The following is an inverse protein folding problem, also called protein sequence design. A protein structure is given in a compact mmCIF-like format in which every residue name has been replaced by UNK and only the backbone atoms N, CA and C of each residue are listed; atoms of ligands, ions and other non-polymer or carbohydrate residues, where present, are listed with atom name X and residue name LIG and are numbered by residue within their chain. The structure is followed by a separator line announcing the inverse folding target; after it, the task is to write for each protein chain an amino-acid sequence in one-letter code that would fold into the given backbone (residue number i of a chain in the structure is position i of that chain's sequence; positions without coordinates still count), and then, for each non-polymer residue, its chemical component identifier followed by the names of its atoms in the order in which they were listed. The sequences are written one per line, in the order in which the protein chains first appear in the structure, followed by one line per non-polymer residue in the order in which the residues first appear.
data_IF_954909429681
#
_entry.id   IF_954909429681
#
_cell.length_a   1.000
_cell.length_b   1.000
_cell.length_c   1.000
_cell.angle_alpha   90.00
_cell.angle_beta   90.00
_cell.angle_gamma   90.00
#
_symmetry.space_group_name_H-M   'P 1'
#
loop_
_entity.id
_entity.type
_entity.pdbx_description
1 polymer ?
#
# COMPACT_ATOMS: atom_id res chain seq x y z
N UNK A 1 -0.95 -4.02 18.60
CA UNK A 1 -1.62 -4.84 16.93
C UNK A 1 -1.29 -6.61 18.01
N UNK A 2 -2.16 -7.42 17.42
CA UNK A 2 -1.91 -8.64 18.02
C UNK A 2 -1.14 -9.45 16.84
N UNK A 3 -0.33 -10.70 17.42
CA UNK A 3 0.10 -11.41 16.35
C UNK A 3 -0.64 -12.13 15.38
N UNK A 4 -1.93 -12.49 16.03
CA UNK A 4 -3.07 -12.83 15.41
C UNK A 4 -3.62 -11.78 14.03
N UNK A 5 -3.83 -10.60 14.40
CA UNK A 5 -4.15 -9.41 13.30
C UNK A 5 -2.82 -9.76 12.16
N UNK A 6 -1.62 -9.55 12.72
CA UNK A 6 -0.44 -9.54 12.07
C UNK A 6 -0.24 -10.81 10.96
N UNK A 7 -0.71 -12.06 11.45
CA UNK A 7 -0.83 -13.22 10.24
C UNK A 7 -1.59 -13.31 9.55
N UNK A 8 -3.22 -12.51 10.18
CA UNK A 8 -3.97 -12.51 9.04
C UNK A 8 -3.67 -11.24 7.92
N UNK A 9 -3.40 -10.28 8.11
CA UNK A 9 -2.57 -9.43 7.18
C UNK A 9 -1.71 -9.70 6.52
N UNK A 10 -0.87 -10.45 6.82
CA UNK A 10 0.42 -11.44 5.87
C UNK A 10 0.11 -12.26 5.10
N UNK A 11 -1.11 -12.90 5.58
CA UNK A 11 -1.92 -14.07 4.77
C UNK A 11 -2.85 -13.38 3.63
N UNK A 12 -3.14 -12.21 3.96
CA UNK A 12 -4.09 -11.41 3.04
C UNK A 12 -3.14 -10.95 1.84
N UNK A 13 -1.73 -9.95 2.55
CA UNK A 13 -0.69 -9.75 1.23
C UNK A 13 -0.64 -10.63 0.21
N UNK A 14 -0.03 -11.56 0.96
CA UNK A 14 0.37 -12.93 -0.23
C UNK A 14 -0.72 -13.80 -0.90
N UNK A 15 -1.79 -12.93 -0.22
CA UNK A 15 -2.83 -13.82 -1.63
C UNK A 15 -3.27 -12.78 -2.18
N UNK A 16 -2.74 -11.37 -2.35
CA UNK A 16 -2.75 -10.68 -3.04
C UNK A 16 -1.96 -10.23 -4.07
N UNK A 17 -0.21 -10.65 -3.82
CA UNK A 17 1.07 -10.02 -4.16
C UNK A 17 1.33 -10.85 -4.35
N UNK A 18 1.43 -12.61 -4.08
CA UNK A 18 2.33 -13.16 -3.80
C UNK A 18 2.96 -13.47 -2.66
N UNK A 19 3.93 -14.86 -2.59
CA UNK A 19 4.73 -15.04 -1.59
C UNK A 19 6.04 -14.63 -1.59
N UNK A 20 6.26 -13.78 -0.40
CA UNK A 20 7.64 -13.27 -0.73
C UNK A 20 9.15 -14.46 0.04
N UNK A 21 10.45 -14.08 -0.50
CA UNK A 21 10.97 -15.39 0.14
C UNK A 21 11.70 -14.94 1.06
N UNK A 22 11.84 -13.48 1.69
CA UNK A 22 11.94 -13.17 2.86
C UNK A 22 11.09 -11.54 3.50
N UNK A 23 11.18 -11.44 4.54
CA UNK A 23 10.63 -10.02 4.82
C UNK A 23 11.47 -9.68 5.89
N UNK A 24 12.01 -7.96 5.78
CA UNK A 24 12.08 -7.51 7.05
C UNK A 24 11.61 -6.82 7.52
N UNK A 25 12.10 -6.64 9.01
CA UNK A 25 11.09 -6.20 10.70
C UNK A 25 11.69 -5.66 11.05
N UNK A 26 11.14 -4.81 12.22
CA UNK A 26 11.47 -4.19 13.61
C UNK A 26 11.37 -5.67 14.57
N UNK A 27 12.38 -5.59 15.64
CA UNK A 27 12.17 -6.32 17.02
C UNK A 27 10.90 -6.84 17.55
N UNK A 28 9.75 -5.76 16.96
CA UNK A 28 8.29 -6.43 17.65
C UNK A 28 7.75 -7.70 17.95
N UNK A 29 7.23 -7.77 19.24
CA UNK A 29 7.06 -9.64 19.45
C UNK A 29 6.26 -9.94 18.28
N UNK A 30 4.97 -9.29 17.81
CA UNK A 30 3.98 -10.06 16.87
C UNK A 30 5.03 -10.83 15.57
N UNK A 31 6.33 -9.98 15.48
CA UNK A 31 7.23 -10.46 14.32
C UNK A 31 8.12 -11.54 14.22
N UNK A 32 8.25 -11.72 16.04
CA UNK A 32 9.06 -13.01 16.65
C UNK A 32 8.25 -13.94 16.55
N UNK A 33 6.85 -13.86 17.32
CA UNK A 33 5.90 -14.90 17.42
C UNK A 33 5.92 -15.33 15.78
N UNK A 34 5.76 -14.47 15.42
CA UNK A 34 5.02 -15.08 13.92
C UNK A 34 6.37 -16.11 12.93
N UNK A 35 7.62 -15.34 13.27
CA UNK A 35 8.70 -16.32 12.74
C UNK A 35 8.71 -17.26 13.70
N UNK A 36 9.03 -17.75 14.84
CA UNK A 36 8.96 -19.00 15.42
C UNK A 36 7.76 -19.74 14.79
N UNK A 37 6.38 -19.29 14.46
CA UNK A 37 5.58 -20.20 14.29
C UNK A 37 5.78 -20.71 12.86
N UNK A 38 6.82 -19.89 11.85
CA UNK A 38 6.92 -20.04 10.25
C UNK A 38 7.91 -21.49 10.75
N UNK A 39 9.40 -21.59 11.24
CA UNK A 39 10.27 -22.49 11.54
C UNK A 39 9.47 -23.24 12.30
N UNK A 40 8.39 -23.34 12.96
CA UNK A 40 7.76 -24.72 13.57
C UNK A 40 6.92 -25.52 12.75
N UNK A 41 6.47 -25.11 11.29
CA UNK A 41 6.20 -25.84 10.25
C UNK A 41 6.87 -26.99 10.22
N UNK A 42 6.31 -28.33 9.56
CA UNK A 42 7.13 -29.12 8.97
C UNK A 42 7.91 -28.79 7.89
N UNK A 43 8.80 -29.76 7.66
CA UNK A 43 9.45 -29.00 6.47
C UNK A 43 8.53 -30.00 4.93
N UNK A 44 8.48 -28.82 4.04
CA UNK A 44 7.59 -29.12 2.90
C UNK A 44 7.91 -30.30 2.26
N UNK A 45 6.98 -31.24 2.06
CA UNK A 45 7.22 -32.61 1.37
C UNK A 45 7.05 -32.09 -0.04
N UNK A 46 8.19 -32.40 -0.85
CA UNK A 46 8.66 -32.40 -1.92
C UNK A 46 7.58 -33.21 -2.66
N UNK A 47 6.46 -32.67 -3.33
CA UNK A 47 5.79 -33.03 -4.34
C UNK A 47 5.81 -31.98 -5.87
N UNK A 48 5.77 -32.50 -6.88
CA UNK A 48 6.11 -31.73 -8.02
C UNK A 48 5.23 -30.68 -8.33
N UNK A 49 3.98 -30.71 -7.50
CA UNK A 49 2.91 -29.91 -7.98
C UNK A 49 2.63 -28.48 -7.72
N UNK A 50 2.59 -27.26 -8.72
CA UNK A 50 2.28 -26.37 -8.61
C UNK A 50 2.58 -25.39 -7.25
N UNK A 51 0.87 -26.06 -6.44
CA UNK A 51 1.19 -25.24 -5.27
C UNK A 51 2.17 -25.47 -3.85
N UNK A 52 3.40 -26.20 -4.68
CA UNK A 52 3.69 -26.69 -3.74
C UNK A 52 5.27 -25.46 -3.48
N UNK A 53 5.28 -24.81 -4.96
CA UNK A 53 6.15 -23.62 -5.29
C UNK A 53 6.61 -22.98 -3.65
N UNK A 54 5.17 -22.43 -3.67
CA UNK A 54 4.76 -21.28 -2.27
C UNK A 54 5.33 -22.10 -0.69
N UNK A 55 4.91 -22.89 -0.61
CA UNK A 55 5.05 -24.59 0.20
C UNK A 55 6.56 -24.61 0.87
N UNK A 56 7.24 -24.82 -0.40
CA UNK A 56 8.58 -25.20 -0.12
C UNK A 56 9.81 -24.16 0.28
N UNK A 57 9.37 -22.98 -0.40
CA UNK A 57 10.05 -21.82 0.41
C UNK A 57 9.68 -21.20 1.56
N UNK A 58 9.65 -21.37 2.81
CA UNK A 58 9.58 -20.75 4.23
C UNK A 58 10.09 -19.24 4.03
N UNK A 59 8.93 -18.17 4.55
CA UNK A 59 9.35 -17.19 4.06
C UNK A 59 10.77 -16.87 5.44
N UNK A 60 11.75 -16.40 5.30
CA UNK A 60 12.68 -15.76 5.39
C UNK A 60 12.18 -14.88 6.57
N UNK A 61 12.25 -14.37 8.02
CA UNK A 61 12.14 -13.65 8.82
C UNK A 61 13.47 -12.94 8.88
N UNK A 62 13.34 -11.97 8.80
CA UNK A 62 15.01 -10.97 9.09
C UNK A 62 15.00 -9.60 9.62
N UNK A 63 15.74 -9.61 10.54
CA UNK A 63 14.98 -8.87 12.01
C UNK A 63 16.01 -7.50 11.68
N UNK A 64 16.00 -5.88 11.77
CA UNK A 64 17.00 -5.18 11.91
C UNK A 64 17.24 -5.22 13.13
N UNK A 65 18.74 -4.57 13.59
CA UNK A 65 19.81 -4.50 14.99
C UNK A 65 18.29 -4.01 15.82
N UNK A 66 19.01 -4.13 17.09
CA UNK A 66 18.55 -3.63 18.24
C UNK A 66 18.55 -1.88 18.23
N UNK A 67 17.66 -1.28 18.65
CA UNK A 67 18.39 0.30 18.09
C UNK A 67 18.85 0.86 16.86
N UNK A 68 18.28 0.66 15.94
CA UNK A 68 18.67 0.73 14.71
C UNK A 68 17.50 1.25 13.95
N UNK A 69 17.26 2.28 14.07
CA UNK A 69 15.17 2.94 13.82
C UNK A 69 15.85 3.93 12.61
N UNK A 70 17.07 4.08 11.91
CA UNK A 70 17.15 4.26 10.94
C UNK A 70 16.95 3.81 9.38
N UNK A 71 17.09 2.26 9.90
CA UNK A 71 16.93 1.10 8.77
C UNK A 71 15.47 1.20 8.53
N UNK A 72 14.85 1.48 9.59
CA UNK A 72 13.23 1.73 9.64
C UNK A 72 12.78 2.97 8.61
N UNK A 73 13.58 4.50 9.13
CA UNK A 73 12.52 5.73 8.61
C UNK A 73 12.36 5.72 7.48
N UNK A 74 12.79 4.75 6.45
CA UNK A 74 12.17 4.91 5.09
C UNK A 74 10.32 4.76 4.67
N UNK A 75 10.34 2.96 5.49
CA UNK A 75 9.03 3.24 5.18
C UNK A 75 8.18 3.47 6.26
N UNK A 76 8.56 4.20 7.23
CA UNK A 76 7.80 4.65 9.09
C UNK A 76 7.47 6.53 8.40
N UNK A 77 8.83 6.52 7.69
CA UNK A 77 8.07 8.33 6.97
C UNK A 77 7.04 7.83 5.82
N UNK A 78 7.20 7.24 4.79
CA UNK A 78 6.30 6.61 3.84
C UNK A 78 4.74 6.35 4.45
N UNK A 79 5.08 5.85 5.43
CA UNK A 79 3.59 5.63 6.16
C UNK A 79 3.10 6.38 6.90
N UNK A 80 3.86 7.33 7.69
CA UNK A 80 2.95 8.67 8.46
C UNK A 80 2.38 9.40 7.49
N UNK A 81 3.10 10.20 6.09
CA UNK A 81 2.54 10.61 5.02
C UNK A 81 1.18 10.36 4.67
N UNK A 82 1.45 8.99 4.45
CA UNK A 82 -0.02 8.08 4.08
C UNK A 82 -1.44 8.06 4.90
N UNK A 83 -0.74 7.89 6.31
CA UNK A 83 -1.71 8.18 7.38
C UNK A 83 -2.47 9.82 7.65
N UNK A 84 -1.55 10.40 7.18
CA UNK A 84 -1.63 12.28 7.45
C UNK A 84 -2.90 12.34 6.34
N UNK A 85 -2.58 11.78 5.25
CA UNK A 85 -2.76 12.30 3.92
C UNK A 85 -4.17 11.61 3.99
N UNK A 86 -4.60 10.35 4.13
CA UNK A 86 -5.88 9.87 3.98
C UNK A 86 -6.57 10.11 5.49
N UNK A 87 -6.14 10.55 6.63
CA UNK A 87 -7.05 11.06 7.90
C UNK A 87 -7.26 12.53 7.04
N UNK A 88 -6.32 13.28 6.26
CA UNK A 88 -7.08 14.77 6.03
C UNK A 88 -8.19 14.29 4.80
N UNK A 89 -8.07 13.20 3.77
CA UNK A 89 -8.88 13.46 3.01
C UNK A 89 -10.39 12.77 3.40
N UNK A 90 -10.30 12.09 4.50
CA UNK A 90 -11.70 11.31 5.26
C UNK A 90 -12.12 12.19 6.28
N UNK A 91 -11.55 13.87 6.51
CA UNK A 91 -11.77 14.27 7.70
C UNK A 91 -13.11 14.97 7.76
N UNK A 92 -14.55 14.45 8.96
CA UNK A 92 -15.18 15.01 9.19
C UNK A 92 -16.58 14.31 8.39
N UNK A 93 -16.09 13.39 7.42
CA UNK A 93 -17.13 12.50 6.87
C UNK A 93 -17.39 11.05 7.98
N UNK A 94 -19.02 11.12 7.94
CA UNK A 94 -19.76 9.81 8.17
C UNK A 94 -19.24 8.53 7.09
N UNK A 95 -18.83 8.08 7.05
CA UNK A 95 -18.37 7.49 5.87
C UNK A 95 -18.50 5.39 6.70
N UNK A 96 -19.26 4.69 5.70
CA UNK A 96 -19.15 3.13 6.06
C UNK A 96 -18.10 2.37 6.28
N UNK A 97 -18.28 1.02 6.46
CA UNK A 97 -16.64 0.12 6.63
C UNK A 97 -16.23 0.04 4.76
N UNK A 98 -17.28 -0.57 3.97
CA UNK A 98 -16.84 -0.85 2.96
C UNK A 98 -16.11 0.21 1.77
N UNK A 99 -17.25 1.70 2.38
CA UNK A 99 -16.26 3.42 1.55
C UNK A 99 -15.02 3.30 1.78
N UNK A 100 -14.55 2.90 3.11
CA UNK A 100 -13.38 3.10 4.09
C UNK A 100 -12.29 2.32 3.60
N UNK A 101 -12.58 0.83 3.17
CA UNK A 101 -11.83 -0.17 2.72
C UNK A 101 -11.32 0.17 1.05
N UNK A 102 -12.77 0.83 0.66
CA UNK A 102 -12.64 0.99 -1.22
C UNK A 102 -11.67 1.89 -1.03
N UNK A 103 -12.06 3.37 -0.56
CA UNK A 103 -10.93 4.43 -1.04
C UNK A 103 -9.17 3.97 0.10
N UNK A 104 -9.24 3.01 0.86
CA UNK A 104 -7.85 2.81 1.61
C UNK A 104 -7.30 1.96 0.25
N UNK A 105 -7.99 1.12 -0.62
CA UNK A 105 -7.46 0.16 -1.80
C UNK A 105 -7.06 1.36 -3.09
N UNK A 106 -7.73 1.84 -3.42
CA UNK A 106 -6.89 3.27 -4.07
C UNK A 106 -6.49 3.82 -3.47
N UNK A 107 -6.36 4.07 -2.47
CA UNK A 107 -5.20 5.11 -1.98
C UNK A 107 -3.73 4.31 -1.78
N UNK A 108 -4.10 3.06 -1.65
CA UNK A 108 -3.13 2.30 -2.27
C UNK A 108 -2.44 1.71 -3.58
N UNK A 109 -3.23 1.86 -4.80
CA UNK A 109 -3.04 2.12 -5.56
C UNK A 109 -2.15 3.20 -6.45
N UNK A 110 -2.75 4.20 -5.34
CA UNK A 110 -2.14 5.48 -5.78
C UNK A 110 -1.03 5.72 -5.22
N UNK A 111 -0.27 5.19 -4.22
CA UNK A 111 1.18 4.98 -3.42
C UNK A 111 1.91 4.37 -4.65
N UNK A 112 1.49 3.01 -4.90
CA UNK A 112 1.94 2.29 -5.46
C UNK A 112 2.14 2.93 -7.44
N UNK A 113 1.38 3.73 -7.62
CA UNK A 113 1.55 4.23 -9.23
C UNK A 113 2.52 5.48 -9.42
N UNK A 114 3.13 5.63 -8.12
CA UNK A 114 3.69 6.90 -8.10
C UNK A 114 5.22 6.26 -8.91
N UNK A 115 5.81 7.41 -9.64
CA UNK A 115 7.15 7.28 -10.19
C UNK A 115 8.57 7.28 -9.29
N UNK A 116 9.15 6.71 -9.50
CA UNK A 116 10.50 6.61 -8.90
C UNK A 116 11.32 7.25 -9.80
N UNK A 117 11.31 6.74 -11.02
CA UNK A 117 12.40 7.57 -11.90
C UNK A 117 11.97 9.10 -12.63
N UNK A 118 12.82 9.84 -13.17
CA UNK A 118 12.18 11.20 -13.97
C UNK A 118 11.08 10.72 -14.94
N UNK A 119 10.06 11.58 -14.90
CA UNK A 119 9.58 11.64 -16.21
C UNK A 119 10.33 12.46 -17.45
N UNK A 120 10.40 11.96 -18.39
CA UNK A 120 10.58 12.32 -19.79
C UNK A 120 9.86 13.12 -20.85
N UNK A 121 9.74 13.90 -21.58
CA UNK A 121 8.83 14.48 -22.60
C UNK A 121 8.87 13.38 -23.77
N UNK A 122 9.57 12.45 -23.38
CA UNK A 122 9.70 11.38 -25.19
C UNK A 122 7.87 9.84 -24.81
N UNK A 123 7.61 10.47 -25.23
CA UNK A 123 6.56 9.43 -25.53
C UNK A 123 6.78 8.12 -25.55
N UNK A 124 8.18 7.41 -25.82
CA UNK A 124 8.39 5.90 -25.40
C UNK A 124 8.94 5.79 -24.12
N UNK A 125 8.91 7.03 -22.78
CA UNK A 125 9.89 6.54 -21.38
C UNK A 125 8.77 6.36 -20.82
N UNK A 126 7.80 5.49 -19.66
CA UNK A 126 6.77 5.61 -18.79
C UNK A 126 7.79 5.73 -17.66
N UNK A 127 7.95 6.27 -16.66
CA UNK A 127 8.08 6.35 -15.58
C UNK A 127 8.32 5.01 -14.90
N UNK A 128 9.50 4.46 -13.88
CA UNK A 128 9.22 3.15 -13.12
C UNK A 128 8.29 3.76 -12.02
N UNK A 129 7.17 2.64 -11.68
CA UNK A 129 6.62 2.53 -10.79
C UNK A 129 6.91 1.17 -9.78
N UNK A 130 6.34 1.80 -7.90
CA UNK A 130 6.53 0.60 -7.30
C UNK A 130 5.98 -0.55 -7.82
N UNK A 131 4.73 -0.46 -8.69
CA UNK A 131 3.56 -1.71 -8.95
C UNK A 131 4.23 -2.09 -10.26
N UNK A 132 4.79 -1.89 -11.11
CA UNK A 132 5.65 -1.88 -12.50
C UNK A 132 6.68 -3.36 -11.97
N UNK A 133 7.17 -3.52 -10.72
CA UNK A 133 7.96 -4.66 -10.51
C UNK A 133 7.21 -5.77 -10.14
N UNK A 134 5.83 -5.96 -9.89
CA UNK A 134 4.57 -6.73 -9.74
C UNK A 134 4.18 -7.16 -10.54
N UNK A 135 3.48 -6.19 -11.45
CA UNK A 135 2.55 -5.86 -12.51
C UNK A 135 3.10 -4.96 -13.84
N UNK A 136 3.83 -5.03 -14.27
CA UNK A 136 4.60 -4.14 -15.52
C UNK A 136 3.51 -3.36 -15.87
N UNK A 137 3.34 -2.20 -15.87
CA UNK A 137 2.44 -1.49 -17.19
C UNK A 137 1.21 -1.36 -16.56
N UNK A 138 0.92 -1.88 -15.27
CA UNK A 138 -0.67 -2.07 -14.97
C UNK A 138 -1.36 -1.17 -14.79
N UNK A 139 -2.60 -0.63 -15.22
CA UNK A 139 -3.68 0.42 -14.69
C UNK A 139 -4.31 0.15 -13.86
N UNK A 140 -4.44 0.74 -12.72
CA UNK A 140 -4.83 0.77 -11.55
C UNK A 140 -6.21 1.69 -11.14
N UNK A 141 -5.89 2.53 -12.38
CA UNK A 141 -7.47 3.45 -12.32
C UNK A 141 -8.91 2.73 -13.34
N UNK A 142 -9.87 2.65 -12.10
CA UNK A 142 -10.79 2.07 -13.20
C UNK A 142 -11.48 3.53 -14.30
N UNK A 143 -12.40 2.98 -14.89
CA UNK A 143 -13.62 4.00 -15.04
C UNK A 143 -13.85 4.76 -14.12
N UNK A 144 -14.05 6.51 -14.13
CA UNK A 144 -14.72 7.27 -13.27
C UNK A 144 -15.99 7.75 -13.85
N UNK A 145 -16.60 8.10 -13.46
CA UNK A 145 -18.13 8.76 -13.88
C UNK A 145 -17.65 10.24 -15.17
N UNK A 146 -17.81 10.12 -15.87
CA UNK A 146 -18.12 11.18 -16.43
C UNK A 146 -19.78 11.65 -16.14
N UNK A 147 -19.99 13.46 -16.87
CA UNK A 147 -21.16 13.91 -16.95
C UNK A 147 -21.56 14.15 -18.24
N UNK A 148 -22.54 13.08 -18.44
CA UNK A 148 -23.04 12.13 -19.79
C UNK A 148 -24.55 12.41 -19.08
N UNK A 149 -25.48 12.57 -20.20
CA UNK A 149 -26.79 13.30 -19.63
C UNK A 149 -28.04 11.75 -19.88
N UNK A 150 -29.12 11.67 -19.14
CA UNK A 150 -29.99 10.16 -18.55
C UNK A 150 -30.32 9.13 -19.62
N UNK A 151 -30.81 8.25 -19.09
CA UNK A 151 -32.43 7.41 -19.47
C UNK A 151 -32.02 6.16 -18.63
N UNK A 152 -33.41 5.69 -18.58
CA UNK A 152 -33.67 5.12 -16.86
C UNK A 152 -34.20 3.82 -17.23
N UNK A 153 -34.90 2.73 -16.31
CA UNK A 153 -34.04 2.27 -15.65
C UNK A 153 -34.69 0.74 -15.01
N UNK A 154 -33.94 -0.10 -13.60
CA UNK A 154 -35.12 -0.59 -12.44
C UNK A 154 -34.10 -0.47 -11.40
N UNK A 155 -35.21 -0.32 -10.11
CA UNK A 155 -34.79 0.00 -8.83
C UNK A 155 -33.74 -1.10 -7.84
N UNK A 156 -32.72 -1.29 -7.22
CA UNK A 156 -32.27 -1.14 -6.15
C UNK A 156 -31.07 -0.47 -6.27
N UNK A 157 -31.18 0.48 -5.13
CA UNK A 157 -30.27 1.77 -5.49
C UNK A 157 -30.32 2.53 -6.82
N UNK A 158 -30.71 3.99 -6.97
CA UNK A 158 -31.18 4.87 -8.59
C UNK A 158 -29.59 4.52 -8.80
N UNK A 159 -29.35 4.78 -10.04
CA UNK A 159 -28.23 5.24 -11.25
C UNK A 159 -27.37 6.65 -10.40
N UNK A 160 -28.70 7.30 -10.32
CA UNK A 160 -28.31 8.26 -10.13
C UNK A 160 -27.69 8.66 -8.64
N UNK A 161 -27.97 7.97 -7.52
CA UNK A 161 -27.69 7.98 -6.15
C UNK A 161 -26.16 7.03 -6.13
N UNK A 162 -26.12 5.86 -7.10
CA UNK A 162 -24.85 5.33 -7.35
C UNK A 162 -23.68 6.33 -7.73
N UNK A 163 -23.96 7.24 -8.64
CA UNK A 163 -23.39 8.37 -9.55
C UNK A 163 -23.02 9.21 -8.39
N UNK A 164 -23.59 10.08 -7.36
CA UNK A 164 -23.86 10.66 -6.40
C UNK A 164 -22.46 10.27 -5.85
N UNK A 165 -22.86 9.01 -4.58
CA UNK A 165 -21.67 8.28 -3.90
C UNK A 165 -20.53 8.33 -4.90
N UNK A 166 -20.43 7.65 -6.00
CA UNK A 166 -19.22 7.34 -6.69
C UNK A 166 -18.05 8.45 -6.90
N UNK A 167 -18.98 10.01 -6.94
CA UNK A 167 -18.52 11.56 -6.86
C UNK A 167 -17.93 11.73 -5.80
N UNK A 168 -18.59 11.47 -4.41
CA UNK A 168 -18.48 11.64 -3.27
C UNK A 168 -17.06 10.78 -3.01
N UNK A 169 -16.56 9.62 -3.43
CA UNK A 169 -15.63 8.86 -2.91
C UNK A 169 -14.66 9.19 -3.89
N UNK A 170 -14.93 9.61 -5.23
CA UNK A 170 -13.80 9.88 -6.22
C UNK A 170 -13.10 11.33 -5.36
N UNK A 171 -13.92 12.13 -5.16
CA UNK A 171 -13.28 13.65 -4.14
C UNK A 171 -12.56 13.48 -3.42
N UNK A 172 -12.93 12.33 -2.60
CA UNK A 172 -12.21 11.68 -1.33
C UNK A 172 -10.95 11.44 -1.42
N UNK A 173 -10.90 10.66 -2.75
CA UNK A 173 -9.25 10.01 -3.33
C UNK A 173 -8.56 11.10 -4.03
N UNK A 174 -9.20 12.30 -4.73
CA UNK A 174 -8.80 13.31 -5.42
C UNK A 174 -8.02 14.15 -4.20
N UNK A 175 -8.81 14.60 -3.11
CA UNK A 175 -8.27 15.12 -1.96
C UNK A 175 -6.79 14.32 -1.02
N UNK A 176 -6.99 12.84 -1.31
CA UNK A 176 -5.79 12.12 -0.93
C UNK A 176 -4.55 12.32 -1.97
N UNK A 177 -5.11 12.19 -3.40
CA UNK A 177 -3.85 12.15 -4.23
C UNK A 177 -3.10 13.80 -4.13
N UNK A 178 -3.94 14.52 -4.14
CA UNK A 178 -3.22 16.11 -3.66
C UNK A 178 -2.46 16.19 -2.34
N UNK A 179 -2.77 15.81 -1.38
CA UNK A 179 -2.02 15.91 -0.08
C UNK A 179 -0.90 14.77 0.10
N UNK A 180 -1.21 13.86 -0.64
CA UNK A 180 0.04 12.42 -0.27
C UNK A 180 1.20 13.05 -1.07
N UNK A 181 0.75 13.86 -2.82
CA UNK A 181 1.69 14.09 -3.89
C UNK A 181 2.48 15.73 -2.79
N UNK A 182 2.01 16.19 -2.55
CA UNK A 182 2.33 17.72 -2.21
C UNK A 182 3.41 16.96 -0.67
N UNK A 183 3.03 16.11 -0.09
CA UNK A 183 3.90 15.92 1.20
C UNK A 183 5.04 14.81 0.75
N UNK A 184 4.42 13.83 -0.15
CA UNK A 184 5.77 13.20 -0.78
C UNK A 184 7.06 13.57 -1.07
N UNK A 185 6.38 14.74 -2.26
CA UNK A 185 7.71 15.33 -2.61
C UNK A 185 8.89 16.55 -2.11
N UNK A 186 7.47 16.70 -0.58
CA UNK A 186 8.35 17.77 0.03
C UNK A 186 9.24 16.75 0.76
N UNK A 187 9.23 15.32 0.49
CA UNK A 187 10.27 14.34 1.43
C UNK A 187 11.39 14.37 0.60
N UNK A 188 12.01 14.44 -1.32
CA UNK A 188 12.37 14.81 -1.64
C UNK A 188 13.41 16.11 -1.73
N UNK A 189 12.82 17.49 -1.05
CA UNK A 189 13.39 18.51 -1.00
C UNK A 189 14.52 17.94 0.39
N UNK A 190 15.74 17.90 -0.33
CA UNK A 190 17.01 17.55 0.27
C UNK A 190 17.24 18.79 1.31
N UNK A 191 16.58 18.34 2.62
CA UNK A 191 17.09 18.68 4.25
C UNK A 191 18.62 18.48 4.31
N UNK A 192 19.32 19.43 3.59
CA UNK A 192 20.57 19.54 3.93
C UNK A 192 21.23 19.97 5.31
N UNK A 193 21.29 18.70 6.20
CA UNK A 193 21.88 18.92 7.58
C UNK A 193 23.31 19.51 7.75
N UNK A 194 23.39 20.66 7.57
CA UNK A 194 24.67 21.34 7.53
C UNK A 194 25.42 20.95 9.17
N UNK A 195 24.22 21.17 10.09
CA UNK A 195 25.31 20.36 11.12
C UNK A 195 24.56 19.33 11.95
N UNK A 196 25.25 18.66 12.82
CA UNK A 196 24.82 17.49 13.45
C UNK A 196 24.45 17.96 15.14
N UNK A 197 22.93 18.14 14.88
CA UNK A 197 22.67 18.33 16.46
C UNK A 197 23.56 18.25 18.22
N UNK A 198 24.36 17.08 18.03
CA UNK A 198 25.19 16.66 18.83
C UNK A 198 26.53 16.17 18.89
N UNK A 199 27.77 16.98 19.26
CA UNK A 199 29.05 16.04 19.25
C UNK A 199 28.66 14.76 20.11
N UNK A 200 29.75 13.76 20.32
CA UNK A 200 29.99 12.34 20.95
C UNK A 200 30.41 12.77 22.21
#
# INVERSE_FOLDING_TARGET
MTAKTVLHTLRRFIATIGCPTWIISDNAQSFKTISQCYSSLPDPQVDDDIMDYCVNKRIQMKFIPSLSPWQGGLYEKMIDIFKKSYKHALSNRLLDIEDIKTIAKEAEAIVNTRPLTYYTDDITYFPLRPIDFLRPRTQLNGPQPTEHEDEWSPQETTAETLVTDWNRTSELITNFWHRWTHEYLTTFREHYKTEHKNPR
#
